data_IF_965037254543
#
_entry.id   IF_965037254543
#
_cell.length_a   1.000
_cell.length_b   1.000
_cell.length_c   1.000
_cell.angle_alpha   90.00
_cell.angle_beta   90.00
_cell.angle_gamma   90.00
#
_symmetry.space_group_name_H-M   'P 1'
#
loop_
_entity.id
_entity.type
_entity.pdbx_description
1 polymer ?
#
# COMPACT_ATOMS: atom_id res chain seq x y z
N UNK A 1 -44.43 -71.72 1.33
CA UNK A 1 -44.99 -70.72 2.01
C UNK A 1 -43.99 -69.66 3.00
N UNK A 2 -42.77 -69.94 3.62
CA UNK A 2 -41.59 -69.38 4.26
C UNK A 2 -40.52 -68.24 3.46
N UNK A 3 -40.55 -68.27 2.06
CA UNK A 3 -39.78 -67.65 1.18
C UNK A 3 -40.47 -66.62 1.34
N UNK A 4 -42.09 -66.66 0.72
CA UNK A 4 -42.99 -65.28 0.48
C UNK A 4 -43.60 -64.29 2.04
N UNK A 5 -42.99 -65.17 2.68
CA UNK A 5 -43.29 -64.55 4.31
C UNK A 5 -41.99 -63.68 4.85
N UNK A 6 -40.85 -64.17 4.54
CA UNK A 6 -39.69 -63.35 4.50
C UNK A 6 -39.53 -62.09 3.40
N UNK A 7 -40.07 -62.42 2.01
CA UNK A 7 -39.86 -61.12 1.16
C UNK A 7 -41.17 -59.98 2.04
N UNK A 8 -42.45 -60.50 2.07
CA UNK A 8 -43.31 -59.60 2.85
C UNK A 8 -42.79 -58.55 4.09
N UNK A 9 -42.04 -59.28 4.92
CA UNK A 9 -41.54 -58.72 5.74
C UNK A 9 -40.46 -57.54 5.78
N UNK A 10 -39.48 -57.88 4.66
CA UNK A 10 -38.36 -57.14 3.90
C UNK A 10 -38.75 -55.83 3.41
N UNK A 11 -39.90 -55.87 2.54
CA UNK A 11 -40.43 -54.92 1.99
C UNK A 11 -41.59 -54.30 2.80
N UNK A 12 -42.27 -54.83 3.77
CA UNK A 12 -42.76 -53.80 4.98
C UNK A 12 -41.56 -53.05 5.91
N UNK A 13 -40.42 -53.78 5.99
CA UNK A 13 -39.14 -53.08 6.63
C UNK A 13 -38.66 -52.22 5.97
N UNK A 14 -38.33 -52.45 4.60
CA UNK A 14 -37.61 -51.20 3.70
C UNK A 14 -38.55 -49.98 3.07
N UNK A 15 -40.26 -50.08 3.38
CA UNK A 15 -40.97 -49.14 3.38
C UNK A 15 -41.52 -48.13 4.52
N UNK A 16 -41.03 -48.61 5.66
CA UNK A 16 -40.88 -48.11 6.85
C UNK A 16 -39.89 -47.25 6.83
N UNK A 17 -38.41 -47.82 6.63
CA UNK A 17 -36.84 -47.23 6.81
C UNK A 17 -37.47 -45.89 5.37
N UNK A 18 -37.83 -45.81 4.38
CA UNK A 18 -38.08 -44.95 3.19
C UNK A 18 -39.07 -44.28 4.02
N UNK A 19 -39.81 -44.42 4.37
CA UNK A 19 -41.16 -43.20 4.79
C UNK A 19 -40.46 -43.02 6.30
N UNK A 20 -39.36 -43.09 6.98
CA UNK A 20 -38.89 -43.01 8.06
C UNK A 20 -37.99 -41.52 7.29
N UNK A 21 -37.07 -42.35 7.01
CA UNK A 21 -36.02 -41.44 6.06
C UNK A 21 -36.76 -39.81 5.13
N UNK A 22 -37.65 -40.02 4.61
CA UNK A 22 -38.47 -39.28 3.93
C UNK A 22 -38.82 -38.27 4.64
N UNK A 23 -39.58 -38.64 6.16
CA UNK A 23 -40.15 -37.62 7.19
C UNK A 23 -38.76 -37.00 7.87
N UNK A 24 -37.58 -37.30 8.09
CA UNK A 24 -36.39 -37.03 8.65
C UNK A 24 -35.54 -36.04 7.49
N UNK A 25 -35.80 -36.10 6.30
CA UNK A 25 -35.44 -34.98 5.62
C UNK A 25 -36.26 -33.59 5.18
N UNK A 26 -37.65 -33.76 5.54
CA UNK A 26 -38.79 -33.27 5.59
C UNK A 26 -38.47 -32.16 6.57
N UNK A 27 -38.36 -32.92 8.15
CA UNK A 27 -37.67 -32.22 8.83
C UNK A 27 -36.45 -31.16 9.19
N UNK A 28 -35.46 -32.07 8.81
CA UNK A 28 -34.42 -31.29 8.90
C UNK A 28 -34.56 -29.73 7.50
N UNK A 29 -34.88 -30.27 6.64
CA UNK A 29 -34.95 -29.49 5.27
C UNK A 29 -35.68 -28.00 5.80
N UNK A 30 -37.09 -28.05 6.53
CA UNK A 30 -37.50 -27.24 6.93
C UNK A 30 -37.03 -26.50 8.34
N UNK A 31 -36.55 -26.99 8.94
CA UNK A 31 -35.38 -26.33 9.96
C UNK A 31 -34.16 -25.62 9.57
N UNK A 32 -33.97 -26.31 8.83
CA UNK A 32 -32.49 -25.79 7.73
C UNK A 32 -32.85 -24.19 6.98
N UNK A 33 -34.40 -24.44 6.78
CA UNK A 33 -34.84 -23.17 5.91
C UNK A 33 -35.13 -22.31 6.90
N UNK A 34 -35.41 -22.10 8.14
CA UNK A 34 -35.81 -21.21 9.23
C UNK A 34 -35.09 -20.80 9.41
N UNK A 35 -33.69 -21.33 9.98
CA UNK A 35 -31.94 -20.87 10.08
C UNK A 35 -31.06 -20.28 9.73
N UNK A 36 -31.69 -20.24 8.46
CA UNK A 36 -31.40 -18.55 7.93
C UNK A 36 -31.88 -17.15 7.84
N UNK A 37 -33.21 -17.54 8.76
CA UNK A 37 -33.62 -16.22 9.46
C UNK A 37 -32.96 -15.78 10.21
N UNK A 38 -32.94 -13.66 10.03
CA UNK A 38 -32.91 -13.33 11.37
C UNK A 38 -33.95 -12.87 12.01
N UNK A 39 -34.92 -13.49 11.86
CA UNK A 39 -36.34 -13.16 12.91
C UNK A 39 -36.09 -14.37 14.31
N UNK A 40 -36.33 -13.20 15.49
CA UNK A 40 -36.22 -14.96 16.23
C UNK A 40 -37.39 -16.07 16.61
N UNK A 41 -38.69 -15.38 16.43
CA UNK A 41 -39.62 -16.18 15.82
C UNK A 41 -39.54 -17.67 15.19
N UNK A 42 -38.50 -17.16 13.84
CA UNK A 42 -38.28 -18.39 13.08
C UNK A 42 -37.35 -19.03 13.36
N UNK A 43 -36.20 -18.46 14.24
CA UNK A 43 -34.62 -19.44 14.52
C UNK A 43 -35.55 -20.37 15.42
N UNK A 44 -36.35 -19.85 16.75
CA UNK A 44 -36.72 -20.77 17.95
C UNK A 44 -37.96 -21.60 17.39
N UNK A 45 -38.64 -21.84 15.86
CA UNK A 45 -39.54 -22.69 15.48
C UNK A 45 -38.35 -23.75 14.45
N UNK A 46 -37.36 -22.94 14.43
CA UNK A 46 -36.19 -23.90 13.43
C UNK A 46 -35.89 -24.78 14.76
N UNK A 47 -35.46 -24.27 15.96
CA UNK A 47 -34.98 -25.21 17.16
C UNK A 47 -36.37 -26.02 17.41
N UNK A 48 -37.30 -25.96 18.15
CA UNK A 48 -38.33 -26.94 18.05
C UNK A 48 -38.53 -27.67 17.33
N UNK A 49 -38.71 -27.35 15.32
CA UNK A 49 -38.79 -28.34 14.83
C UNK A 49 -37.71 -29.55 15.16
N UNK A 50 -36.52 -29.01 15.08
CA UNK A 50 -35.41 -29.74 14.68
C UNK A 50 -33.96 -29.37 15.98
N UNK A 51 -34.08 -29.69 16.99
CA UNK A 51 -32.95 -29.30 18.49
C UNK A 51 -31.89 -29.85 18.08
N UNK A 52 -31.54 -30.52 16.94
CA UNK A 52 -29.87 -31.06 16.89
C UNK A 52 -29.64 -30.05 15.59
N UNK A 53 -29.89 -29.27 14.88
CA UNK A 53 -29.75 -28.52 14.35
C UNK A 53 -28.91 -27.70 14.96
N UNK A 54 -27.38 -27.57 15.33
CA UNK A 54 -26.55 -26.95 15.53
C UNK A 54 -26.60 -25.58 15.36
N UNK A 55 -26.89 -25.24 14.15
CA UNK A 55 -26.54 -23.38 13.41
C UNK A 55 -27.52 -22.72 13.77
N UNK A 56 -28.86 -23.60 13.70
CA UNK A 56 -30.06 -22.55 14.42
C UNK A 56 -30.12 -22.57 15.94
N UNK A 57 -29.36 -23.25 16.60
CA UNK A 57 -29.26 -23.23 18.16
C UNK A 57 -28.22 -21.80 18.44
N UNK A 58 -26.85 -22.09 17.77
CA UNK A 58 -25.99 -21.12 17.58
C UNK A 58 -26.52 -19.94 17.24
N UNK A 59 -27.31 -19.56 16.57
CA UNK A 59 -27.82 -18.49 15.82
C UNK A 59 -28.73 -17.84 16.77
N UNK A 60 -29.59 -18.43 17.32
CA UNK A 60 -30.61 -17.97 18.50
C UNK A 60 -30.20 -17.62 19.92
N UNK A 61 -29.03 -18.45 20.37
CA UNK A 61 -27.78 -17.98 21.33
C UNK A 61 -27.07 -16.42 20.73
N UNK A 62 -26.67 -16.96 19.75
CA UNK A 62 -26.39 -15.06 19.44
C UNK A 62 -27.39 -14.04 19.26
N UNK A 63 -28.57 -14.42 18.93
CA UNK A 63 -29.31 -13.24 18.77
C UNK A 63 -29.76 -12.88 20.14
N UNK A 64 -30.16 -13.87 20.94
CA UNK A 64 -30.32 -13.64 22.73
C UNK A 64 -29.04 -12.56 23.42
N UNK A 65 -27.69 -13.61 22.97
CA UNK A 65 -27.01 -12.36 23.49
C UNK A 65 -26.42 -10.98 23.01
N UNK A 66 -26.78 -10.68 21.81
CA UNK A 66 -26.83 -9.22 21.24
C UNK A 66 -27.87 -8.61 21.72
N UNK A 67 -29.55 -8.92 21.69
CA UNK A 67 -30.53 -8.27 22.18
C UNK A 67 -30.11 -7.90 24.14
N UNK A 68 -29.18 -8.51 24.61
CA UNK A 68 -28.91 -8.11 26.09
C UNK A 68 -30.32 -8.25 26.95
N UNK A 69 -31.57 -8.95 26.19
CA UNK A 69 -32.81 -9.51 27.11
C UNK A 69 -32.53 -10.65 27.37
N UNK A 70 -32.04 -11.51 27.50
CA UNK A 70 -31.71 -13.04 27.59
C UNK A 70 -31.33 -12.81 29.36
N UNK A 71 -31.27 -13.88 29.78
CA UNK A 71 -30.16 -14.40 31.16
C UNK A 71 -29.34 -14.85 30.44
N UNK A 72 -27.85 -14.36 31.03
CA UNK A 72 -26.36 -15.41 30.53
C UNK A 72 -26.61 -16.60 30.83
N UNK A 73 -27.16 -17.20 31.91
CA UNK A 73 -27.20 -18.53 31.84
C UNK A 73 -27.94 -19.43 30.75
N UNK A 74 -29.39 -19.08 30.17
CA UNK A 74 -30.08 -19.53 29.21
C UNK A 74 -29.49 -19.08 27.76
N UNK A 75 -28.78 -18.56 27.99
CA UNK A 75 -27.79 -17.96 26.13
C UNK A 75 -26.71 -18.75 26.70
N UNK A 76 -25.79 -19.21 27.59
CA UNK A 76 -24.72 -19.62 28.01
C UNK A 76 -25.71 -21.43 27.25
N UNK A 77 -26.43 -21.91 27.93
CA UNK A 77 -26.84 -23.50 27.84
C UNK A 77 -27.17 -23.25 26.07
N UNK A 78 -28.24 -21.84 25.34
CA UNK A 78 -28.29 -22.60 24.20
C UNK A 78 -26.67 -23.03 23.09
N UNK A 79 -25.75 -22.01 23.66
CA UNK A 79 -24.64 -22.46 22.92
C UNK A 79 -23.55 -23.63 23.55
N UNK A 80 -24.25 -24.19 24.61
CA UNK A 80 -23.78 -25.76 24.86
C UNK A 80 -24.49 -26.94 24.14
N UNK A 81 -25.86 -26.13 24.14
CA UNK A 81 -26.56 -27.34 23.51
C UNK A 81 -26.20 -27.14 21.59
N UNK A 82 -25.80 -26.25 21.22
CA UNK A 82 -25.55 -26.07 19.83
C UNK A 82 -23.82 -27.01 19.62
N UNK A 83 -23.21 -26.90 21.03
CA UNK A 83 -21.45 -27.57 20.75
C UNK A 83 -22.29 -29.24 21.07
N UNK A 84 -23.33 -29.71 22.10
CA UNK A 84 -23.78 -30.86 21.76
C UNK A 84 -23.38 -31.39 20.95
N UNK A 85 -24.60 -30.68 19.78
CA UNK A 85 -25.10 -31.30 18.31
C UNK A 85 -23.88 -31.71 17.63
N UNK A 86 -22.63 -30.13 17.60
CA UNK A 86 -21.98 -30.35 16.87
C UNK A 86 -20.48 -29.56 17.39
N UNK A 87 -19.77 -30.53 18.44
CA UNK A 87 -18.61 -30.09 19.02
C UNK A 87 -17.50 -29.42 18.06
N UNK A 88 -17.49 -29.15 16.80
CA UNK A 88 -16.42 -28.58 15.88
C UNK A 88 -16.89 -27.14 16.00
N UNK A 89 -17.99 -26.82 15.98
CA UNK A 89 -18.48 -25.09 15.74
C UNK A 89 -17.93 -24.43 16.40
N UNK A 90 -16.49 -24.29 15.29
CA UNK A 90 -15.89 -22.91 15.90
C UNK A 90 -16.61 -21.59 16.40
N UNK A 91 -17.61 -21.14 15.75
CA UNK A 91 -18.54 -19.86 16.67
C UNK A 91 -19.27 -20.12 17.57
N UNK A 92 -19.38 -20.97 17.82
CA UNK A 92 -19.99 -21.21 19.66
C UNK A 92 -19.27 -20.95 20.59
N UNK A 93 -17.83 -21.56 20.25
CA UNK A 93 -16.84 -21.50 21.23
C UNK A 93 -16.55 -19.70 21.36
N UNK A 94 -16.42 -19.32 20.07
CA UNK A 94 -16.45 -17.51 19.79
C UNK A 94 -17.36 -17.16 20.60
N UNK A 95 -18.53 -17.48 20.60
CA UNK A 95 -19.92 -16.79 20.93
C UNK A 95 -19.95 -16.97 22.70
N UNK A 96 -19.46 -18.51 22.85
CA UNK A 96 -19.00 -18.72 24.65
C UNK A 96 -17.92 -17.53 24.95
N UNK A 97 -16.99 -17.41 24.67
CA UNK A 97 -15.65 -16.48 24.78
C UNK A 97 -15.83 -14.66 25.01
N UNK A 98 -17.47 -14.36 24.03
CA UNK A 98 -17.56 -12.88 24.11
C UNK A 98 -18.63 -12.86 25.25
N UNK A 99 -19.75 -14.11 25.21
CA UNK A 99 -20.87 -14.20 26.31
C UNK A 99 -19.44 -13.50 28.21
N UNK A 100 -18.86 -14.77 28.19
CA UNK A 100 -17.60 -14.77 29.40
C UNK A 100 -16.99 -13.94 29.53
N UNK A 101 -16.38 -12.83 28.44
CA UNK A 101 -16.05 -11.21 28.50
C UNK A 101 -16.75 -10.38 29.54
N UNK A 102 -18.19 -10.99 28.16
CA UNK A 102 -19.00 -9.72 28.69
C UNK A 102 -19.64 -9.96 29.82
N UNK A 103 -19.64 -10.96 30.84
CA UNK A 103 -20.50 -11.22 32.37
C UNK A 103 -18.85 -10.91 33.36
N UNK A 104 -17.88 -10.94 32.67
CA UNK A 104 -16.39 -10.51 33.37
C UNK A 104 -15.81 -12.08 33.39
N UNK A 105 -16.33 -13.44 33.31
CA UNK A 105 -15.70 -14.36 33.89
C UNK A 105 -13.99 -15.17 32.30
N UNK A 106 -13.11 -14.38 32.57
CA UNK A 106 -11.90 -14.10 31.59
C UNK A 106 -11.23 -15.66 31.78
N UNK A 107 -10.95 -16.38 32.81
CA UNK A 107 -10.78 -18.18 32.43
C UNK A 107 -11.94 -18.34 31.37
N UNK A 108 -13.02 -18.55 31.56
CA UNK A 108 -13.66 -19.33 31.02
C UNK A 108 -13.48 -19.22 29.73
N UNK A 109 -14.08 -17.68 29.50
CA UNK A 109 -13.49 -16.80 28.24
C UNK A 109 -12.09 -17.40 27.42
N UNK A 110 -10.65 -17.25 28.13
CA UNK A 110 -9.68 -17.73 27.19
C UNK A 110 -9.46 -19.33 27.40
N UNK A 111 -10.53 -20.03 28.18
CA UNK A 111 -10.54 -21.81 27.33
C UNK A 111 -11.74 -22.27 26.58
N UNK A 112 -13.00 -20.89 26.20
CA UNK A 112 -13.44 -21.20 25.18
C UNK A 112 -12.51 -20.82 23.81
N UNK A 113 -12.12 -19.20 23.92
CA UNK A 113 -11.41 -19.14 22.50
C UNK A 113 -9.92 -19.98 22.24
N UNK A 114 -9.52 -20.66 23.42
CA UNK A 114 -8.52 -21.77 22.75
C UNK A 114 -8.94 -22.94 22.59
N UNK A 115 -10.27 -22.98 22.75
CA UNK A 115 -10.75 -24.20 21.84
C UNK A 115 -11.29 -23.81 20.28
N UNK A 116 -12.00 -22.84 20.33
CA UNK A 116 -12.51 -22.39 18.90
C UNK A 116 -10.78 -22.06 17.81
N UNK A 117 -9.40 -21.59 18.71
CA UNK A 117 -8.66 -21.41 17.44
C UNK A 117 -8.21 -23.19 17.50
N UNK A 118 -8.19 -24.23 17.62
CA UNK A 118 -8.05 -25.54 17.06
C UNK A 118 -8.71 -25.78 15.77
N UNK A 119 -10.06 -24.96 15.34
CA UNK A 119 -11.06 -25.09 14.54
C UNK A 119 -11.13 -24.35 13.56
N UNK A 120 -10.07 -23.18 13.81
CA UNK A 120 -10.41 -21.98 12.61
C UNK A 120 -9.14 -21.62 11.69
N UNK A 121 -8.19 -22.35 11.59
CA UNK A 121 -7.33 -22.68 10.79
C UNK A 121 -7.38 -22.08 8.99
N UNK A 122 -8.54 -22.34 8.53
CA UNK A 122 -8.98 -21.65 7.41
C UNK A 122 -9.79 -20.73 7.00
N UNK A 123 -10.38 -20.00 8.04
CA UNK A 123 -11.30 -19.00 8.22
C UNK A 123 -10.87 -17.71 8.51
N UNK A 124 -10.59 -16.80 7.49
CA UNK A 124 -10.23 -15.20 7.98
C UNK A 124 -11.35 -14.85 8.36
N UNK A 125 -12.39 -14.85 8.40
CA UNK A 125 -13.45 -14.95 9.56
C UNK A 125 -13.33 -14.69 11.08
N UNK A 126 -13.33 -15.77 11.04
CA UNK A 126 -13.78 -16.52 12.50
C UNK A 126 -12.05 -16.02 13.22
N UNK A 127 -11.15 -15.87 12.33
CA UNK A 127 -9.61 -15.76 13.26
C UNK A 127 -9.91 -13.88 13.15
N UNK A 128 -10.21 -12.82 12.31
CA UNK A 128 -10.51 -11.56 12.56
C UNK A 128 -11.85 -11.70 13.66
N UNK A 129 -12.75 -12.38 14.28
CA UNK A 129 -13.21 -12.03 15.13
C UNK A 129 -12.72 -12.99 16.67
N UNK A 130 -11.81 -13.94 16.15
CA UNK A 130 -10.56 -14.47 17.53
C UNK A 130 -9.80 -13.44 18.13
N UNK A 131 -9.52 -12.95 16.78
CA UNK A 131 -8.35 -11.84 17.14
C UNK A 131 -9.29 -10.41 18.16
N UNK A 132 -10.48 -9.99 17.92
CA UNK A 132 -10.53 -9.06 18.43
C UNK A 132 -11.06 -9.57 20.12
N UNK A 133 -11.48 -10.52 20.37
CA UNK A 133 -11.97 -10.91 21.48
C UNK A 133 -10.29 -11.31 22.10
N UNK A 134 -9.07 -12.11 21.64
CA UNK A 134 -8.19 -12.29 22.28
C UNK A 134 -7.22 -10.61 22.39
N UNK A 135 -7.53 -9.77 21.72
CA UNK A 135 -7.04 -8.25 22.44
C UNK A 135 -7.90 -7.83 23.50
N UNK A 136 -9.28 -7.84 23.60
CA UNK A 136 -10.58 -7.84 24.89
C UNK A 136 -9.59 -8.61 26.03
N UNK A 137 -8.86 -9.55 25.95
CA UNK A 137 -8.21 -10.53 27.12
C UNK A 137 -7.49 -10.41 27.26
N UNK A 138 -6.66 -9.22 26.61
CA UNK A 138 -4.83 -8.42 26.81
C UNK A 138 -3.96 -9.51 26.26
N UNK A 139 -4.15 -10.55 25.66
CA UNK A 139 -3.33 -11.51 24.86
C UNK A 139 -3.30 -11.29 23.35
N UNK A 140 -2.71 -10.06 23.42
CA UNK A 140 -1.76 -9.40 22.20
C UNK A 140 -1.51 -10.13 21.39
N UNK A 141 -0.59 -11.54 21.70
CA UNK A 141 0.38 -12.45 20.77
C UNK A 141 -0.70 -13.11 20.21
N UNK A 142 -1.37 -13.77 20.90
CA UNK A 142 -2.63 -14.20 19.83
C UNK A 142 -3.39 -13.44 18.52
N UNK A 143 -3.60 -12.33 19.32
CA UNK A 143 -4.42 -11.27 18.67
C UNK A 143 -3.74 -10.83 17.41
N UNK A 144 -2.80 -10.88 17.38
CA UNK A 144 -1.19 -10.52 16.27
C UNK A 144 -1.15 -11.86 15.35
N UNK A 145 -1.07 -12.63 15.59
CA UNK A 145 -1.02 -14.04 14.96
C UNK A 145 -1.90 -14.47 14.41
N UNK A 146 -2.90 -14.28 14.75
CA UNK A 146 -4.59 -14.35 13.84
C UNK A 146 -4.47 -13.28 12.92
N UNK A 147 -4.44 -11.89 13.30
CA UNK A 147 -4.61 -10.73 12.04
C UNK A 147 -3.20 -11.20 10.86
N UNK A 148 -2.17 -11.57 11.35
CA UNK A 148 -1.17 -12.30 10.05
C UNK A 148 -1.90 -12.92 9.31
N UNK A 149 -2.74 -13.96 9.98
CA UNK A 149 -3.34 -15.07 8.61
C UNK A 149 -4.65 -14.19 7.75
N UNK A 150 -5.05 -13.25 8.62
CA UNK A 150 -6.35 -12.38 7.87
C UNK A 150 -5.46 -11.48 6.89
N UNK A 151 -4.38 -10.79 7.32
CA UNK A 151 -3.64 -10.01 6.43
C UNK A 151 -2.85 -10.86 5.15
N UNK A 152 -2.97 -11.97 5.16
CA UNK A 152 -2.74 -13.23 4.14
C UNK A 152 -3.53 -13.44 3.28
N UNK A 153 -4.53 -13.63 3.62
CA UNK A 153 -5.58 -14.06 3.09
C UNK A 153 -6.70 -13.17 2.66
N UNK A 154 -7.03 -12.20 3.19
CA UNK A 154 -7.79 -11.09 3.01
C UNK A 154 -6.85 -9.61 2.26
N UNK A 155 -6.31 -9.04 1.30
CA UNK A 155 -6.07 -7.64 1.02
C UNK A 155 -6.98 -6.78 0.98
N UNK A 156 -8.07 -7.00 1.48
CA UNK A 156 -9.24 -5.70 1.55
C UNK A 156 -8.79 -5.35 2.35
N UNK A 157 -8.38 -6.31 3.87
CA UNK A 157 -8.23 -5.93 5.20
C UNK A 157 -6.96 -5.80 5.93
N UNK A 158 -5.84 -5.92 5.03
CA UNK A 158 -4.68 -5.79 5.28
C UNK A 158 -4.51 -4.16 6.00
N UNK A 159 -4.90 -2.96 5.59
CA UNK A 159 -4.63 -1.71 6.06
C UNK A 159 -5.26 -1.71 7.27
N UNK A 160 -6.82 -2.27 7.59
CA UNK A 160 -6.97 -2.47 9.08
C UNK A 160 -6.68 -2.73 9.86
N UNK A 161 -5.74 -4.35 9.81
CA UNK A 161 -4.93 -5.38 10.33
C UNK A 161 -3.61 -3.99 10.75
N UNK A 162 -3.35 -4.02 10.16
CA UNK A 162 -2.07 -2.87 10.07
C UNK A 162 -2.44 -1.61 11.55
N UNK A 163 -3.80 -0.80 10.96
CA UNK A 163 -4.01 -0.03 11.91
C UNK A 163 -3.97 -0.47 13.20
N UNK A 164 -5.31 -1.76 13.78
CA UNK A 164 -4.94 -2.86 14.65
C UNK A 164 -3.98 -2.74 15.41
N UNK A 165 -2.71 -3.36 14.36
CA UNK A 165 -1.93 -4.56 14.83
C UNK A 165 -0.66 -2.98 15.77
N UNK A 166 -0.79 -1.45 15.33
CA UNK A 166 -0.03 -0.20 15.57
C UNK A 166 -0.85 -0.03 16.94
N UNK A 167 -2.26 -0.09 17.15
CA UNK A 167 -2.62 -0.22 18.55
C UNK A 167 -2.72 -0.72 19.55
N UNK A 168 -2.65 -1.91 18.98
CA UNK A 168 -2.25 -3.63 20.28
C UNK A 168 -0.55 -3.50 20.12
N UNK A 169 0.44 -3.42 20.19
CA UNK A 169 1.78 -3.75 20.21
C UNK A 169 2.78 -2.05 20.09
N UNK A 170 2.30 -1.13 19.69
CA UNK A 170 2.82 -0.31 19.86
C UNK A 170 4.39 -0.20 19.64
N UNK A 171 4.69 -0.86 19.24
CA UNK A 171 6.10 -1.18 18.82
C UNK A 171 6.09 -2.26 17.08
N UNK A 172 7.40 -1.46 16.66
CA UNK A 172 7.12 -1.84 14.83
C UNK A 172 7.81 -3.15 14.63
N UNK A 173 8.72 -3.72 15.62
CA UNK A 173 9.40 -4.83 15.56
C UNK A 173 8.24 -5.99 15.70
N UNK A 174 7.56 -6.01 16.57
CA UNK A 174 6.55 -6.75 17.24
C UNK A 174 5.46 -7.10 16.21
N UNK A 175 5.31 -5.75 15.37
CA UNK A 175 4.02 -6.01 14.59
C UNK A 175 4.52 -7.02 13.01
N UNK A 176 5.58 -6.09 12.71
CA UNK A 176 6.76 -7.03 11.71
C UNK A 176 6.89 -8.61 11.87
N UNK A 177 7.15 -8.77 13.35
CA UNK A 177 6.91 -10.20 13.68
C UNK A 177 6.00 -11.08 13.37
N UNK A 178 5.01 -10.86 14.21
CA UNK A 178 3.82 -11.10 14.29
C UNK A 178 2.88 -10.84 13.62
N UNK A 179 2.22 -9.74 12.97
CA UNK A 179 1.76 -9.29 12.24
C UNK A 179 2.03 -9.80 10.83
N UNK A 180 2.89 -9.95 10.44
CA UNK A 180 3.39 -9.23 8.67
C UNK A 180 4.51 -10.70 8.55
N UNK A 181 3.54 -11.55 7.44
CA UNK A 181 4.58 -12.58 6.65
C UNK A 181 5.41 -11.77 5.62
N UNK A 182 6.19 -12.52 5.07
CA UNK A 182 7.14 -12.24 3.76
C UNK A 182 6.46 -11.91 2.78
N UNK A 183 4.78 -12.30 2.62
CA UNK A 183 4.02 -12.10 1.36
C UNK A 183 3.40 -10.92 1.78
N UNK A 184 2.86 -10.55 2.30
CA UNK A 184 2.38 -9.14 3.12
C UNK A 184 3.21 -7.73 3.08
N UNK A 185 4.75 -8.22 3.04
CA UNK A 185 5.55 -7.02 3.31
C UNK A 185 5.59 -5.92 2.30
N UNK A 186 5.65 -6.15 0.98
CA UNK A 186 5.83 -5.23 0.29
C UNK A 186 4.50 -4.02 0.34
N UNK A 187 3.22 -4.94 1.01
CA UNK A 187 1.68 -3.99 1.51
C UNK A 187 2.00 -3.25 2.80
N UNK A 188 2.70 -3.92 3.73
CA UNK A 188 3.20 -3.07 4.75
C UNK A 188 4.06 -2.16 4.68
N UNK A 189 5.04 -2.21 3.54
CA UNK A 189 5.68 -0.76 3.33
C UNK A 189 4.71 -0.04 3.02
N UNK A 190 4.34 -0.28 1.76
CA UNK A 190 3.77 1.16 1.48
C UNK A 190 2.66 1.48 2.42
N UNK A 191 1.75 0.96 3.19
CA UNK A 191 1.49 1.16 4.35
C UNK A 191 2.09 2.63 5.18
N UNK A 192 3.64 1.64 5.78
CA UNK A 192 4.39 2.44 6.59
C UNK A 192 4.43 3.83 5.53
N UNK A 193 4.82 3.78 4.54
CA UNK A 193 4.99 5.41 3.76
C UNK A 193 3.38 6.28 3.80
N UNK A 194 2.96 5.10 3.89
CA UNK A 194 1.56 6.46 3.39
C UNK A 194 1.02 7.19 4.79
N UNK A 195 1.39 6.02 6.01
CA UNK A 195 1.17 6.90 7.38
C UNK A 195 2.25 7.29 8.00
N UNK A 196 3.43 7.64 7.09
CA UNK A 196 4.99 8.69 7.50
C UNK A 196 5.24 8.01 8.75
N UNK A 197 5.71 6.89 8.55
CA UNK A 197 5.98 5.80 9.91
C UNK A 197 7.77 5.78 9.43
N UNK A 198 8.70 6.49 9.05
CA UNK A 198 9.98 6.10 8.50
C UNK A 198 10.59 5.10 9.02
N UNK A 199 10.83 5.41 10.73
CA UNK A 199 11.67 4.82 11.40
C UNK A 199 11.51 3.23 11.24
N UNK A 200 10.07 2.64 10.72
CA UNK A 200 9.61 1.24 10.65
C UNK A 200 9.95 0.61 9.23
N UNK A 201 10.75 1.79 8.68
CA UNK A 201 10.72 0.66 6.92
C UNK A 201 11.54 0.35 6.89
N UNK A 202 12.66 0.75 7.67
CA UNK A 202 14.17 -0.21 7.09
C UNK A 202 14.30 -1.49 7.26
N UNK A 203 13.29 -1.76 8.92
CA UNK A 203 13.50 -3.14 9.03
C UNK A 203 12.90 -3.74 7.95
N UNK A 204 11.52 -3.37 7.46
CA UNK A 204 10.83 -4.07 6.44
C UNK A 204 11.43 -4.13 5.21
N UNK A 205 12.44 -2.93 4.43
CA UNK A 205 12.62 -3.08 3.07
C UNK A 205 14.17 -4.09 3.70
N UNK A 206 14.99 -4.36 4.88
CA UNK A 206 15.91 -5.46 4.56
C UNK A 206 15.49 -6.64 4.95
N UNK A 207 14.16 -6.54 5.41
CA UNK A 207 13.89 -8.35 5.32
C UNK A 207 13.06 -8.37 3.83
N UNK A 208 12.45 -7.23 2.91
CA UNK A 208 12.44 -7.56 1.81
C UNK A 208 13.75 -7.97 1.14
N UNK A 209 15.05 -7.19 1.49
CA UNK A 209 15.99 -7.86 0.00
C UNK A 209 16.56 -9.03 1.16
N UNK A 210 16.27 -9.49 2.07
CA UNK A 210 16.52 -10.92 1.96
C UNK A 210 15.76 -12.26 1.93
N UNK A 211 14.27 -11.60 1.30
CA UNK A 211 13.40 -12.80 0.80
C UNK A 211 13.37 -12.78 -1.07
N UNK A 212 14.50 -11.71 -1.69
CA UNK A 212 14.18 -11.80 -2.71
C UNK A 212 13.97 -10.53 -3.29
N UNK A 213 13.92 -9.74 -2.43
CA UNK A 213 13.82 -8.20 -2.60
C UNK A 213 12.35 -7.67 -3.47
N UNK A 214 12.10 -6.47 -3.05
CA UNK A 214 10.86 -5.44 -3.55
C UNK A 214 11.04 -5.24 -5.17
N UNK A 215 9.67 -5.31 -6.03
CA UNK A 215 9.30 -5.06 -7.37
C UNK A 215 9.91 -3.52 -7.56
N UNK A 216 10.41 -3.32 -8.68
CA UNK A 216 10.82 -2.21 -8.73
C UNK A 216 9.88 -0.82 -8.67
N UNK A 217 8.21 -1.26 -8.48
CA UNK A 217 7.42 -0.44 -8.28
C UNK A 217 7.50 -0.21 -6.65
N UNK A 218 7.51 -0.95 -6.04
CA UNK A 218 7.76 -0.68 -4.39
C UNK A 218 9.01 0.18 -4.28
N UNK A 219 10.15 -0.27 -4.67
CA UNK A 219 11.54 0.26 -4.40
C UNK A 219 11.61 1.61 -5.36
N UNK A 220 10.98 1.90 -5.87
CA UNK A 220 10.70 3.18 -6.86
C UNK A 220 10.01 4.23 -5.41
N UNK A 221 9.17 3.87 -5.38
CA UNK A 221 8.26 4.54 -4.05
C UNK A 221 8.99 4.67 -2.55
N UNK A 222 9.82 3.48 -2.30
CA UNK A 222 10.25 3.85 -1.19
C UNK A 222 11.73 4.84 -1.60
N UNK A 223 11.98 4.68 -2.75
CA UNK A 223 13.35 5.43 -2.92
C UNK A 223 13.06 7.37 -2.79
N UNK A 224 11.68 7.46 -3.50
CA UNK A 224 10.55 8.68 -3.29
C UNK A 224 10.35 9.28 -2.13
N UNK A 225 10.06 8.21 -1.13
CA UNK A 225 9.39 8.45 -0.05
C UNK A 225 11.26 9.19 0.96
N UNK A 226 12.26 8.28 0.10
CA UNK A 226 13.15 8.31 1.44
C UNK A 226 14.00 9.88 1.42
N UNK A 227 14.00 10.31 -0.56
CA UNK A 227 14.38 11.63 -0.95
C UNK A 227 13.42 12.85 -0.25
N UNK A 228 11.92 12.31 -0.21
CA UNK A 228 11.43 13.15 0.62
C UNK A 228 11.70 13.55 1.85
N UNK A 229 11.78 12.69 2.80
CA UNK A 229 12.70 12.84 4.12
C UNK A 229 14.13 12.83 4.49
N UNK A 230 14.88 13.34 3.26
CA UNK A 230 16.40 13.95 3.08
C UNK A 230 17.37 12.41 3.14
N UNK A 231 16.59 11.32 3.42
CA UNK A 231 17.74 10.34 3.58
C UNK A 231 18.06 10.26 1.98
N UNK A 232 18.72 10.94 1.54
CA UNK A 232 19.35 10.61 0.23
C UNK A 232 20.25 9.44 0.10
N UNK A 233 21.24 9.02 0.89
CA UNK A 233 22.30 7.73 0.85
C UNK A 233 21.16 6.67 0.50
N UNK A 234 20.76 6.47 1.65
CA UNK A 234 19.73 5.07 1.20
C UNK A 234 18.94 4.91 0.06
N UNK A 235 18.54 6.31 -0.54
CA UNK A 235 17.38 6.38 -1.53
C UNK A 235 18.23 5.71 -2.75
N UNK A 236 19.57 6.19 -2.73
CA UNK A 236 20.76 5.96 -3.82
C UNK A 236 20.90 4.43 -4.06
N UNK A 237 21.26 3.86 -3.12
CA UNK A 237 21.30 2.48 -2.55
C UNK A 237 20.13 1.90 -3.16
N UNK A 238 18.84 1.83 -2.67
CA UNK A 238 17.76 1.65 -3.24
C UNK A 238 17.85 1.27 -5.21
N UNK A 239 18.18 3.39 -5.35
CA UNK A 239 18.32 3.66 -7.22
C UNK A 239 19.45 2.40 -7.79
N UNK A 240 20.90 2.23 -7.16
CA UNK A 240 21.73 1.25 -7.97
C UNK A 240 21.51 0.01 -8.29
N UNK A 241 20.25 -0.69 -7.22
CA UNK A 241 20.26 -1.98 -7.11
C UNK A 241 18.95 -2.01 -8.05
N UNK A 242 18.06 -1.06 -8.61
CA UNK A 242 17.00 -1.11 -9.87
C UNK A 242 17.97 -0.74 -11.10
N UNK A 243 19.15 -0.21 -11.30
CA UNK A 243 19.57 -0.05 -12.33
C UNK A 243 21.12 -0.51 -12.51
N UNK A 244 21.39 -2.07 -12.54
CA UNK A 244 22.72 -1.89 -11.85
C UNK A 244 22.95 -2.15 -13.37
N UNK A 245 24.22 -1.81 -13.20
CA UNK A 245 25.70 -1.29 -14.48
C UNK A 245 25.75 0.45 -15.28
N UNK A 246 24.78 1.18 -14.58
CA UNK A 246 24.92 2.48 -14.39
C UNK A 246 25.64 3.34 -13.82
N UNK A 247 26.08 4.62 -14.24
CA UNK A 247 26.82 5.17 -13.39
C UNK A 247 25.71 6.04 -12.32
N UNK A 248 24.90 5.32 -11.68
CA UNK A 248 24.81 5.70 -10.66
C UNK A 248 25.56 6.66 -9.30
N UNK A 249 26.39 6.91 -9.98
CA UNK A 249 27.54 7.52 -9.23
C UNK A 249 27.28 9.14 -9.80
N UNK A 250 27.03 9.53 -11.00
CA UNK A 250 26.19 10.52 -11.45
C UNK A 250 25.46 11.10 -10.76
N UNK A 251 25.88 12.35 -10.44
CA UNK A 251 24.57 13.38 -9.59
C UNK A 251 23.35 13.73 -10.03
N UNK A 252 23.76 14.12 -11.64
CA UNK A 252 22.00 13.89 -12.80
C UNK A 252 22.42 12.78 -13.45
N UNK A 253 20.99 12.12 -13.13
CA UNK A 253 20.79 11.18 -13.87
C UNK A 253 20.04 11.04 -15.49
N UNK A 254 20.53 10.08 -16.48
CA UNK A 254 19.92 10.48 -17.48
C UNK A 254 19.74 11.75 -18.12
N UNK A 255 21.29 12.70 -17.96
CA UNK A 255 21.12 13.91 -18.49
C UNK A 255 21.22 13.94 -19.83
N UNK A 256 21.77 12.65 -20.49
CA UNK A 256 21.41 12.94 -21.79
C UNK A 256 19.94 12.61 -22.46
N UNK A 257 19.15 12.38 -21.34
CA UNK A 257 17.97 12.11 -21.89
C UNK A 257 17.83 10.51 -22.98
N UNK A 258 18.98 9.97 -22.64
CA UNK A 258 18.66 8.16 -23.68
C UNK A 258 17.30 7.23 -23.29
N UNK A 259 17.44 7.32 -21.83
CA UNK A 259 16.19 6.67 -21.23
C UNK A 259 15.23 7.10 -21.43
N UNK A 260 14.00 6.44 -21.68
CA UNK A 260 12.22 7.03 -21.19
C UNK A 260 12.55 7.59 -19.95
N UNK A 261 12.08 8.46 -19.40
CA UNK A 261 11.70 8.74 -17.96
C UNK A 261 11.06 7.96 -16.87
N UNK A 262 11.09 7.28 -15.92
CA UNK A 262 9.86 6.78 -14.94
C UNK A 262 9.07 7.55 -14.30
N UNK A 263 9.73 8.92 -14.02
CA UNK A 263 9.26 9.93 -13.80
C UNK A 263 8.85 9.91 -12.29
N UNK A 264 9.84 9.41 -11.18
CA UNK A 264 10.24 9.16 -9.60
C UNK A 264 11.69 9.13 -9.05
N UNK A 265 12.11 8.78 -8.30
CA UNK A 265 13.35 8.99 -7.58
C UNK A 265 14.05 9.92 -8.00
N UNK A 266 15.38 9.38 -8.63
CA UNK A 266 16.57 10.54 -8.96
C UNK A 266 16.05 11.36 -10.35
N UNK A 267 15.09 10.57 -10.92
CA UNK A 267 15.22 10.71 -13.03
C UNK A 267 14.08 11.55 -13.20
N UNK A 268 13.79 12.39 -14.22
CA UNK A 268 13.42 12.96 -14.74
C UNK A 268 12.26 13.16 -14.24
N UNK A 269 11.47 14.36 -14.32
CA UNK A 269 9.74 14.35 -14.19
C UNK A 269 9.51 15.14 -15.36
N UNK A 270 9.04 14.63 -16.55
CA UNK A 270 8.08 15.23 -17.41
C UNK A 270 7.02 15.28 -17.99
N UNK A 271 5.97 16.72 -17.79
CA UNK A 271 5.05 16.82 -17.97
C UNK A 271 4.84 18.16 -19.36
N UNK A 272 3.76 17.51 -19.85
CA UNK A 272 3.06 17.90 -20.72
C UNK A 272 1.46 18.97 -20.77
N UNK A 273 1.19 20.05 -21.29
CA UNK A 273 0.28 20.54 -20.96
C UNK A 273 -0.11 21.23 -22.49
N UNK A 274 -1.66 21.28 -22.55
CA UNK A 274 -2.28 22.21 -23.79
C UNK A 274 -1.53 23.07 -24.84
N UNK A 275 -1.02 23.90 -24.15
CA UNK A 275 0.48 24.86 -24.50
C UNK A 275 1.82 24.57 -25.02
N UNK A 276 2.33 23.59 -23.97
CA UNK A 276 3.52 23.19 -24.30
C UNK A 276 3.79 21.99 -24.29
N UNK A 277 4.36 21.32 -25.52
CA UNK A 277 4.69 20.03 -25.88
C UNK A 277 5.90 19.42 -25.46
N UNK A 278 6.19 18.41 -24.42
CA UNK A 278 7.41 18.06 -24.04
C UNK A 278 7.89 16.67 -24.65
N UNK A 279 8.93 16.64 -25.64
CA UNK A 279 9.10 15.11 -26.37
C UNK A 279 9.96 14.90 -26.65
N UNK A 280 10.85 13.98 -27.47
CA UNK A 280 12.48 13.46 -27.57
C UNK A 280 12.64 13.97 -29.16
N UNK A 281 13.89 14.82 -29.34
CA UNK A 281 14.17 14.81 -30.87
C UNK A 281 15.28 14.15 -31.08
N UNK A 282 15.09 12.83 -32.22
CA UNK A 282 16.27 12.48 -32.72
C UNK A 282 17.38 12.36 -33.73
N UNK A 283 16.76 13.75 -33.98
CA UNK A 283 17.44 15.01 -35.30
C UNK A 283 18.50 15.47 -34.57
N UNK A 284 18.11 16.91 -33.86
CA UNK A 284 18.69 17.30 -33.28
C UNK A 284 19.34 17.14 -31.88
N UNK A 285 20.76 16.99 -31.56
CA UNK A 285 20.83 16.50 -30.79
C UNK A 285 22.34 16.81 -30.49
N UNK A 286 23.48 16.52 -29.61
CA UNK A 286 24.75 16.89 -28.91
C UNK A 286 25.38 15.64 -28.70
N UNK A 287 24.82 14.73 -28.37
CA UNK A 287 25.72 13.21 -28.40
C UNK A 287 24.32 12.36 -28.18
N UNK A 288 24.62 10.94 -27.95
CA UNK A 288 23.84 10.19 -27.91
C UNK A 288 22.50 9.54 -29.28
N UNK A 289 21.18 9.13 -28.39
CA UNK A 289 20.32 9.12 -29.58
C UNK A 289 19.00 10.32 -29.93
N UNK A 290 19.47 10.92 -28.90
CA UNK A 290 18.22 12.07 -28.87
C UNK A 290 18.40 13.00 -27.73
N UNK A 291 17.65 14.13 -27.67
CA UNK A 291 17.11 15.59 -26.86
C UNK A 291 16.10 15.55 -26.55
N UNK A 292 16.20 16.32 -25.28
CA UNK A 292 14.61 16.72 -24.68
C UNK A 292 13.90 18.20 -25.68
N UNK A 293 13.08 18.15 -26.22
CA UNK A 293 12.79 19.01 -27.18
C UNK A 293 11.45 19.78 -26.48
N UNK A 294 11.54 20.64 -26.21
CA UNK A 294 10.03 21.67 -25.37
C UNK A 294 9.52 22.34 -26.84
N UNK A 295 8.12 22.42 -27.01
CA UNK A 295 7.42 23.30 -28.31
C UNK A 295 6.92 24.07 -27.56
N UNK A 296 6.23 25.64 -27.56
CA UNK A 296 5.75 26.45 -27.31
C UNK A 296 4.40 26.57 -28.26
N UNK A 297 3.36 26.31 -27.88
CA UNK A 297 2.06 26.47 -28.97
C UNK A 297 1.91 28.05 -29.16
N UNK A 298 2.17 29.20 -28.93
CA UNK A 298 2.09 30.73 -28.78
C UNK A 298 0.59 31.04 -28.73
N UNK A 299 -0.30 30.23 -28.24
CA UNK A 299 -1.56 30.40 -27.78
C UNK A 299 -1.69 31.23 -26.37
N UNK A 300 -0.87 30.80 -25.17
CA UNK A 300 -0.94 31.05 -23.75
C UNK A 300 0.27 32.00 -23.53
N UNK A 301 -0.32 33.12 -22.40
CA UNK A 301 1.26 33.63 -21.55
C UNK A 301 1.23 32.18 -20.90
N UNK A 302 1.88 31.44 -20.58
CA UNK A 302 2.51 30.23 -20.11
C UNK A 302 3.03 30.47 -18.81
N UNK A 303 2.94 29.73 -17.41
CA UNK A 303 3.68 29.91 -16.42
C UNK A 303 3.75 28.52 -16.50
N UNK A 304 5.27 27.81 -16.93
CA UNK A 304 5.45 26.49 -16.70
C UNK A 304 7.07 26.17 -16.28
N UNK A 305 6.73 25.10 -15.73
CA UNK A 305 7.99 24.12 -15.14
C UNK A 305 7.69 22.69 -14.94
N UNK A 306 7.37 22.33 -16.25
CA UNK A 306 6.74 21.00 -16.68
C UNK A 306 7.90 19.58 -16.85
N UNK A 307 9.62 20.43 -16.46
CA UNK A 307 10.43 19.60 -17.13
C UNK A 307 11.27 19.49 -15.34
N UNK A 308 11.75 18.68 -14.86
CA UNK A 308 12.44 18.63 -13.19
C UNK A 308 13.68 17.44 -12.86
N UNK A 309 14.21 17.40 -12.23
CA UNK A 309 14.93 16.40 -11.64
C UNK A 309 15.53 16.77 -10.24
N UNK A 310 15.19 15.49 -9.32
CA UNK A 310 15.67 16.08 -8.09
C UNK A 310 17.10 15.21 -8.15
N UNK A 311 17.95 16.20 -7.26
CA UNK A 311 19.34 15.87 -7.16
C UNK A 311 19.58 16.02 -5.70
N UNK A 312 20.58 14.44 -5.42
CA UNK A 312 21.07 14.65 -4.06
C UNK A 312 22.17 15.42 -3.93
N UNK A 313 22.51 16.33 -2.99
CA UNK A 313 23.60 17.48 -2.66
C UNK A 313 24.17 16.98 -1.09
N UNK A 314 25.06 17.47 -0.65
CA UNK A 314 26.06 17.85 0.17
C UNK A 314 25.29 19.14 0.74
N UNK A 315 24.90 19.37 1.85
CA UNK A 315 24.72 20.98 2.35
C UNK A 315 25.64 21.55 2.47
N UNK A 316 25.79 22.94 2.10
CA UNK A 316 27.01 23.70 2.37
C UNK A 316 28.37 23.63 1.24
N UNK A 317 28.05 22.15 0.28
CA UNK A 317 29.37 22.30 -0.67
C UNK A 317 28.81 23.40 -2.10
N UNK A 318 29.63 23.48 -2.79
CA UNK A 318 29.95 24.15 -4.01
C UNK A 318 29.81 23.28 -4.91
N UNK A 319 28.94 23.08 -6.04
CA UNK A 319 28.32 22.87 -7.28
C UNK A 319 28.73 23.36 -8.51
N UNK A 320 28.77 22.85 -9.52
CA UNK A 320 28.43 23.40 -10.96
C UNK A 320 27.41 22.47 -11.77
N UNK A 321 26.43 23.14 -12.36
CA UNK A 321 25.64 22.54 -13.04
C UNK A 321 25.76 22.93 -15.12
N UNK A 322 26.44 22.09 -15.63
CA UNK A 322 26.72 22.32 -17.30
C UNK A 322 25.74 21.20 -18.03
N UNK A 323 25.13 22.29 -19.19
CA UNK A 323 24.51 21.65 -20.38
C UNK A 323 24.72 21.90 -21.19
N UNK A 324 23.80 21.13 -22.99
CA UNK A 324 24.21 21.86 -23.98
C UNK A 324 22.45 21.82 -23.95
N UNK A 325 22.18 23.39 -24.60
CA UNK A 325 21.26 23.91 -25.13
C UNK A 325 20.79 24.78 -26.38
N UNK A 326 20.03 24.82 -27.11
CA UNK A 326 19.39 24.92 -28.57
C UNK A 326 18.30 25.48 -28.57
N UNK A 327 17.97 26.71 -29.09
CA UNK A 327 16.85 27.58 -29.16
C UNK A 327 16.32 27.88 -30.57
N UNK A 328 15.08 27.60 -31.29
CA UNK A 328 14.10 28.31 -32.37
C UNK A 328 13.44 29.14 -31.79
N UNK A 329 13.11 30.01 -32.64
CA UNK A 329 11.83 30.95 -33.19
C UNK A 329 11.24 31.20 -31.70
N UNK A 330 11.94 31.61 -30.49
CA UNK A 330 11.99 31.83 -29.36
C UNK A 330 10.83 33.48 -28.92
N UNK A 331 9.39 34.18 -29.21
CA UNK A 331 9.25 35.16 -29.71
C UNK A 331 9.19 36.00 -28.43
N UNK A 332 9.39 35.47 -27.31
CA UNK A 332 9.54 36.57 -25.81
C UNK A 332 11.00 36.78 -25.53
N UNK A 333 11.19 37.83 -24.84
CA UNK A 333 12.21 38.37 -24.08
C UNK A 333 12.00 37.15 -22.76
N UNK A 334 11.30 36.94 -22.35
CA UNK A 334 10.92 35.86 -20.91
C UNK A 334 10.78 34.56 -21.76
N UNK A 335 11.50 33.79 -22.12
CA UNK A 335 12.24 32.75 -22.59
C UNK A 335 12.26 31.45 -21.23
N UNK A 336 12.89 30.37 -21.91
CA UNK A 336 13.23 28.81 -20.96
C UNK A 336 14.65 29.51 -20.39
N UNK A 337 14.88 29.18 -18.44
CA UNK A 337 15.97 29.37 -18.04
C UNK A 337 15.69 27.73 -17.59
N UNK A 338 16.83 27.11 -17.50
CA UNK A 338 17.45 26.69 -16.48
C UNK A 338 17.61 26.50 -15.02
N UNK A 339 16.69 26.56 -14.20
CA UNK A 339 16.87 26.48 -12.78
C UNK A 339 17.71 25.62 -11.82
N UNK A 340 18.24 25.74 -10.64
CA UNK A 340 18.33 24.80 -9.84
C UNK A 340 17.65 25.35 -7.83
N UNK A 341 16.70 24.75 -7.41
CA UNK A 341 15.98 25.48 -6.37
C UNK A 341 15.94 24.19 -5.10
N UNK A 342 16.25 25.11 -3.90
CA UNK A 342 15.14 24.11 -3.03
C UNK A 342 14.54 24.90 -2.05
N UNK A 343 14.44 24.58 -0.95
CA UNK A 343 13.49 25.49 0.29
C UNK A 343 14.45 26.42 0.26
N UNK A 344 13.67 27.74 0.11
CA UNK A 344 13.97 29.23 -0.20
C UNK A 344 15.80 29.93 -0.85
N UNK A 345 15.95 28.96 -1.47
CA UNK A 345 17.08 29.32 -2.59
C UNK A 345 16.74 28.68 -3.74
N UNK A 346 17.05 29.64 -5.06
CA UNK A 346 16.69 29.57 -6.13
C UNK A 346 18.11 30.29 -6.99
N UNK A 347 18.60 29.66 -8.05
CA UNK A 347 20.05 29.97 -9.18
C UNK A 347 19.26 29.70 -10.41
N UNK A 348 19.60 30.22 -11.33
CA UNK A 348 18.57 30.44 -12.40
C UNK A 348 19.27 30.66 -13.52
N UNK A 349 19.81 30.74 -14.68
CA UNK A 349 20.43 30.80 -16.21
C UNK A 349 20.03 31.93 -16.49
N UNK A 350 20.56 32.88 -17.25
CA UNK A 350 19.96 33.99 -18.39
C UNK A 350 18.69 32.53 -19.64
N UNK A 351 17.90 33.82 -19.70
CA UNK A 351 16.44 32.93 -20.76
C UNK A 351 17.36 33.22 -22.02
N UNK A 352 16.57 31.89 -21.95
CA UNK A 352 16.97 31.67 -23.89
C UNK A 352 15.92 32.32 -25.01
N UNK A 353 16.41 33.04 -25.66
CA UNK A 353 15.56 34.30 -26.47
C UNK A 353 15.34 33.76 -27.99
N UNK A 354 14.70 34.15 -29.15
CA UNK A 354 14.85 33.85 -30.63
C UNK A 354 15.70 32.40 -30.96
N UNK A 355 16.78 32.10 -31.42
CA UNK A 355 17.26 31.20 -32.09
C UNK A 355 19.12 30.75 -32.02
N UNK A 356 19.17 30.01 -31.22
CA UNK A 356 20.67 29.73 -31.41
C UNK A 356 20.94 28.39 -31.62
N UNK A 357 22.15 28.28 -31.90
CA UNK A 357 22.70 26.77 -32.18
C UNK A 357 23.17 26.32 -31.00
N UNK A 358 23.42 25.16 -30.43
CA UNK A 358 23.81 24.20 -29.46
C UNK A 358 24.86 25.11 -28.81
N UNK A 359 24.89 25.54 -27.57
CA UNK A 359 25.89 26.19 -26.60
C UNK A 359 25.60 25.88 -25.48
N UNK A 360 27.04 25.46 -25.10
CA UNK A 360 26.96 25.03 -23.30
C UNK A 360 27.25 25.76 -22.40
N UNK A 361 26.21 25.81 -21.68
CA UNK A 361 26.24 27.10 -20.13
C UNK A 361 26.42 25.95 -19.02
N UNK A 362 26.93 26.89 -17.98
CA UNK A 362 27.42 26.69 -16.63
C UNK A 362 26.62 27.35 -15.95
N UNK A 363 25.98 26.74 -14.62
CA UNK A 363 25.84 27.48 -13.80
C UNK A 363 26.31 27.15 -12.43
N UNK A 364 26.91 28.14 -11.47
CA UNK A 364 27.69 27.35 -9.91
C UNK A 364 26.50 28.07 -9.03
N UNK A 365 26.37 27.20 -8.14
CA UNK A 365 25.66 27.56 -6.73
C UNK A 365 26.50 27.27 -5.62
N UNK A 366 26.03 27.43 -4.59
CA UNK A 366 26.55 26.39 -3.20
C UNK A 366 24.92 26.04 -2.83
N UNK A 367 25.20 24.96 -2.76
CA UNK A 367 23.74 24.15 -1.91
C UNK A 367 23.99 24.86 -0.01
N UNK A 368 22.31 25.24 0.10
CA UNK A 368 22.26 25.47 1.45
C UNK A 368 22.55 24.46 2.29
N UNK A 369 22.68 25.07 3.68
CA UNK A 369 23.10 24.18 4.86
C UNK A 369 21.67 22.70 5.33
N UNK A 370 20.71 23.50 4.53
CA UNK A 370 19.50 23.12 5.38
C UNK A 370 18.80 22.10 3.65
N UNK A 371 19.49 22.11 2.79
CA UNK A 371 18.98 21.66 1.22
C UNK A 371 20.24 20.10 1.14
N UNK A 372 19.71 19.07 1.38
CA UNK A 372 19.71 17.39 1.11
C UNK A 372 19.87 16.99 0.09
N UNK A 373 18.77 18.28 -0.91
CA UNK A 373 18.72 17.37 -2.24
C UNK A 373 18.19 18.96 -2.97
N UNK A 374 18.52 18.94 -4.20
CA UNK A 374 18.12 20.35 -5.03
C UNK A 374 17.25 19.66 -6.17
N UNK A 375 16.45 20.72 -6.71
CA UNK A 375 15.73 20.56 -7.97
C UNK A 375 16.10 20.92 -8.57
N UNK A 376 16.62 20.45 -10.37
CA UNK A 376 17.07 21.48 -11.47
C UNK A 376 15.52 21.19 -12.30
N UNK A 377 15.47 22.35 -13.23
CA UNK A 377 14.46 22.63 -13.92
C UNK A 377 14.37 23.25 -14.77
N UNK A 378 13.69 23.11 -15.89
CA UNK A 378 12.99 23.81 -17.11
C UNK A 378 11.82 24.89 -16.21
N UNK A 379 11.82 26.32 -16.60
CA UNK A 379 11.47 27.80 -16.39
C UNK A 379 11.28 28.32 -17.56
N UNK A 380 9.90 28.56 -17.34
CA UNK A 380 9.34 29.15 -18.05
C UNK A 380 8.15 30.74 -17.31
N UNK A 381 8.29 31.55 -16.81
CA UNK A 381 7.63 32.36 -16.03
C UNK A 381 6.20 33.39 -16.80
N UNK A 382 5.42 33.39 -16.38
CA UNK A 382 4.65 34.58 -17.06
C UNK A 382 4.77 36.04 -17.27
N UNK A 383 4.65 36.29 -18.34
CA UNK A 383 5.62 37.82 -18.74
C UNK A 383 4.14 38.93 -18.37
N UNK A 384 4.46 39.86 -18.11
CA UNK A 384 3.26 41.18 -17.75
C UNK A 384 3.63 42.22 -19.25
N UNK A 385 4.51 42.06 -19.97
CA UNK A 385 4.82 42.52 -20.88
C UNK A 385 3.98 42.33 -22.30
N UNK A 386 3.69 42.57 -23.23
CA UNK A 386 3.10 42.71 -24.70
C UNK A 386 3.98 41.65 -25.26
N UNK A 387 4.52 41.44 -25.18
CA UNK A 387 5.38 39.80 -25.88
C UNK A 387 5.10 38.41 -24.88
N UNK A 388 4.06 38.68 -24.24
CA UNK A 388 4.16 37.64 -23.32
C UNK A 388 3.39 36.03 -23.85
N UNK A 389 3.46 36.00 -25.57
CA UNK A 389 2.44 34.66 -25.98
C UNK A 389 4.10 34.40 -26.01
N UNK A 390 4.23 33.30 -25.78
CA UNK A 390 5.68 32.53 -26.13
C UNK A 390 5.34 31.53 -27.38
N UNK A 391 5.85 31.09 -28.20
CA UNK A 391 6.02 30.39 -29.39
C UNK A 391 7.61 29.91 -29.45
N UNK A 392 7.58 28.62 -30.63
CA UNK A 392 9.39 28.41 -30.58
C UNK A 392 9.65 26.68 -30.05
N UNK A 393 10.94 26.67 -30.37
CA UNK A 393 10.89 25.46 -29.78
C UNK A 393 12.51 25.38 -28.86
N UNK A 394 12.69 24.73 -28.09
CA UNK A 394 14.46 24.62 -27.30
C UNK A 394 14.14 23.44 -26.93
N UNK A 395 15.61 23.07 -27.03
CA UNK A 395 16.36 21.69 -26.71
C UNK A 395 17.57 21.80 -25.94
N UNK A 396 17.04 20.95 -24.95
CA UNK A 396 18.19 20.29 -23.75
C UNK A 396 19.00 19.35 -23.92
N UNK A 397 20.21 19.21 -23.87
CA UNK A 397 20.73 17.86 -23.82
C UNK A 397 22.28 17.64 -23.16
N UNK A 398 22.71 16.88 -22.89
CA UNK A 398 24.11 16.52 -21.65
C UNK A 398 24.01 17.34 -20.84
N UNK A 399 23.03 17.27 -20.07
CA UNK A 399 22.91 17.93 -18.18
C UNK A 399 23.55 16.88 -17.71
N UNK A 400 24.60 18.00 -16.56
CA UNK A 400 25.93 17.04 -15.59
C UNK A 400 25.72 18.07 -14.54
N UNK A 401 26.18 17.50 -13.19
CA UNK A 401 26.56 18.29 -12.16
C UNK A 401 27.49 17.94 -11.93
N UNK A 402 28.47 18.50 -11.32
CA UNK A 402 30.06 18.21 -10.43
C UNK A 402 30.11 19.31 -9.27
N UNK A 403 30.84 18.30 -8.06
CA UNK A 403 31.19 19.13 -7.17
C UNK A 403 32.54 20.07 -7.43
N UNK A 404 32.62 20.81 -6.73
CA UNK A 404 33.45 21.82 -7.31
C UNK A 404 34.51 22.17 -5.90
N UNK A 405 35.85 22.04 -5.80
CA UNK A 405 36.11 22.24 -4.72
C UNK A 405 35.87 23.27 -4.38
N UNK A 406 36.17 23.87 -3.36
CA UNK A 406 36.03 25.49 -2.09
C UNK A 406 37.22 26.33 -2.99
N UNK A 407 36.89 27.15 -3.65
CA UNK A 407 37.71 28.01 -3.50
C UNK A 407 38.26 28.84 -2.31
N UNK A 408 39.16 28.22 -1.69
CA UNK A 408 40.34 29.33 -0.76
C UNK A 408 40.41 30.63 -1.45
N UNK A 409 39.65 32.20 -0.72
CA UNK A 409 40.10 32.91 -1.20
C UNK A 409 41.69 33.26 -1.14
N UNK A 410 42.59 32.97 -2.56
CA UNK A 410 43.84 33.12 -2.38
C UNK A 410 44.04 34.44 -1.82
N UNK A 411 44.25 34.56 -0.77
CA UNK A 411 45.02 35.83 -0.12
C UNK A 411 45.95 36.58 -1.08
N UNK A 412 45.32 37.95 -1.39
CA UNK A 412 46.20 39.32 -2.56
C UNK A 412 46.53 39.95 -1.21
#
# INVERSE_FOLDING_TARGET
>A
MRKRLRYLGQTTVLSVLSVGACALAVVTGVSAMYSFSENPELLERSVEIDARNSDAVYRLARLRHLEMTGDDGETEALYFESLSGNPLMAVSWLGLSELYIDSGREADSETSLRMAQGMMQSSPGLLWESSMLAFRLGDNDLALDNLRVVAEADPAKRKRVFDIGWCVAKDPETILERAVSDEVLPAYLGYLIQTDRQDATYPVWERLGQNGGADDEAALAYADYLVSKGDTETARDIWAGIYPGEDVSALVWNGGFEYDPVGRGFDWRVSRSDSVDADYDYRKKTEGYRSLRIKFSGKENVDWKGVSQTVAVNPGSHYALTWEAASSDITTRNGVTVEVYCRGFKAESEPYTGSSDWESRRLEFAAPDDCPTVTIGLRREKSDRLDNLISGEFWLDDVRMTKTEDRRPTDA
#
